data_IF_381436659969
#
_entry.id   IF_381436659969
#
_cell.length_a   1.000
_cell.length_b   1.000
_cell.length_c   1.000
_cell.angle_alpha   90.00
_cell.angle_beta   90.00
_cell.angle_gamma   90.00
#
_symmetry.space_group_name_H-M   'P 1'
#
loop_
_entity.id
_entity.type
_entity.pdbx_description
1 polymer ?
#
# COMPACT_ATOMS: atom_id res chain seq x y z
N UNK A 1 13.11 -72.31 -9.98
CA UNK A 1 12.59 -71.47 -8.88
C UNK A 1 12.38 -69.85 -9.42
N UNK A 2 11.41 -69.69 -10.03
CA UNK A 2 11.61 -68.19 -10.12
C UNK A 2 10.22 -67.73 -9.77
N UNK A 3 10.26 -66.69 -8.94
CA UNK A 3 9.41 -65.53 -8.22
C UNK A 3 8.83 -64.59 -9.07
N UNK A 4 7.75 -64.57 -8.99
CA UNK A 4 6.97 -63.31 -10.35
C UNK A 4 6.74 -62.37 -9.15
N UNK A 5 7.19 -61.16 -9.65
CA UNK A 5 7.44 -60.04 -9.53
C UNK A 5 5.63 -58.96 -9.44
N UNK A 6 5.40 -58.89 -8.18
CA UNK A 6 3.77 -58.36 -7.61
C UNK A 6 3.95 -56.85 -8.54
N UNK A 7 3.00 -56.69 -9.49
CA UNK A 7 2.63 -55.00 -9.83
C UNK A 7 2.05 -54.34 -8.63
N UNK A 8 2.96 -53.33 -8.61
CA UNK A 8 2.57 -52.10 -8.33
C UNK A 8 1.28 -51.42 -8.33
N UNK A 9 0.41 -51.84 -8.03
CA UNK A 9 -0.87 -51.06 -8.40
C UNK A 9 -0.92 -49.68 -7.52
N UNK A 10 0.41 -48.98 -7.59
CA UNK A 10 0.05 -47.35 -6.53
C UNK A 10 -1.59 -46.54 -7.30
N UNK A 11 -2.65 -46.67 -6.58
CA UNK A 11 -3.56 -45.89 -6.79
C UNK A 11 -3.40 -44.36 -6.56
N UNK A 12 -3.65 -43.64 -7.53
CA UNK A 12 -3.73 -42.32 -7.09
C UNK A 12 -3.68 -41.85 -5.26
N UNK A 13 -2.79 -41.24 -4.83
CA UNK A 13 -2.80 -40.60 -3.78
C UNK A 13 -4.37 -39.83 -3.24
N UNK A 14 -4.61 -39.66 -2.42
CA UNK A 14 -5.68 -38.97 -2.12
C UNK A 14 -5.46 -37.32 -1.52
N UNK A 15 -4.06 -37.05 -1.68
CA UNK A 15 -3.02 -35.84 -1.33
C UNK A 15 -3.18 -34.89 -2.54
N UNK A 16 -3.66 -35.39 -3.86
CA UNK A 16 -3.95 -33.96 -5.10
C UNK A 16 -5.44 -34.01 -4.92
N UNK A 17 -5.86 -34.13 -4.19
CA UNK A 17 -7.59 -33.26 -4.06
C UNK A 17 -6.96 -32.79 -3.22
N UNK A 18 -6.39 -32.65 -1.89
CA UNK A 18 -5.38 -31.31 -0.93
C UNK A 18 -4.84 -30.38 -1.83
N UNK A 19 -4.36 -30.61 -3.02
CA UNK A 19 -3.48 -29.68 -3.63
C UNK A 19 -4.71 -29.57 -4.83
N UNK A 20 -5.88 -29.19 -4.63
CA UNK A 20 -6.61 -28.04 -4.56
C UNK A 20 -5.70 -27.01 -4.36
N UNK A 21 -4.66 -26.87 -4.89
CA UNK A 21 -4.89 -25.76 -6.01
C UNK A 21 -5.44 -24.64 -5.67
N UNK A 22 -5.35 -23.71 -4.50
CA UNK A 22 -5.03 -22.76 -5.19
C UNK A 22 -6.32 -22.03 -5.38
N UNK A 23 -7.48 -21.94 -4.85
CA UNK A 23 -7.92 -20.58 -4.41
C UNK A 23 -6.88 -19.49 -5.05
N UNK A 24 -7.02 -18.99 -5.62
CA UNK A 24 -7.99 -18.12 -6.50
C UNK A 24 -8.48 -17.56 -5.77
N UNK A 25 -8.05 -17.35 -4.96
CA UNK A 25 -9.06 -15.65 -4.60
C UNK A 25 -9.17 -14.80 -5.42
N UNK A 26 -9.30 -14.91 -6.28
CA UNK A 26 -10.34 -14.08 -7.03
C UNK A 26 -11.96 -13.89 -6.32
N UNK A 27 -11.76 -13.21 -5.75
CA UNK A 27 -13.37 -12.46 -5.39
C UNK A 27 -13.81 -13.12 -6.47
N UNK A 28 -14.87 -13.17 -6.65
CA UNK A 28 -16.00 -13.54 -7.63
C UNK A 28 -16.22 -11.96 -8.27
N UNK A 29 -16.57 -11.97 -9.51
CA UNK A 29 -16.58 -11.00 -10.23
C UNK A 29 -18.00 -9.92 -9.33
N UNK A 30 -18.73 -10.58 -9.07
CA UNK A 30 -20.09 -10.39 -8.29
C UNK A 30 -19.56 -9.86 -7.16
N UNK A 31 -18.80 -10.40 -6.41
CA UNK A 31 -18.77 -9.93 -5.08
C UNK A 31 -17.66 -8.71 -5.06
N UNK A 32 -16.89 -8.75 -6.15
CA UNK A 32 -15.74 -7.41 -6.52
C UNK A 32 -16.81 -6.17 -6.73
N UNK A 33 -17.45 -6.00 -7.92
CA UNK A 33 -18.61 -5.15 -8.01
C UNK A 33 -18.87 -4.95 -6.72
N UNK A 34 -19.64 -5.74 -6.06
CA UNK A 34 -20.73 -5.75 -4.57
C UNK A 34 -19.58 -4.91 -3.38
N UNK A 35 -18.61 -5.15 -3.58
CA UNK A 35 -17.77 -4.50 -2.24
C UNK A 35 -17.72 -3.11 -2.74
N UNK A 36 -17.49 -2.77 -4.40
CA UNK A 36 -16.79 -1.37 -4.90
C UNK A 36 -17.83 -0.68 -4.47
N UNK A 37 -18.90 -1.11 -4.92
CA UNK A 37 -20.32 -0.19 -4.62
C UNK A 37 -20.50 0.02 -3.66
N UNK A 38 -20.40 -0.82 -2.24
CA UNK A 38 -20.74 -0.84 -0.80
C UNK A 38 -19.51 0.20 -0.31
N UNK A 39 -17.68 0.28 -0.88
CA UNK A 39 -16.74 1.86 -0.51
C UNK A 39 -17.68 2.53 -0.80
N UNK A 40 -18.00 2.74 -2.28
CA UNK A 40 -18.63 4.06 -2.94
C UNK A 40 -19.61 4.87 -1.62
N UNK A 41 -20.64 3.97 -1.40
CA UNK A 41 -21.71 3.74 -0.95
C UNK A 41 -21.31 4.42 0.73
N UNK A 42 -20.48 4.33 1.51
CA UNK A 42 -19.80 4.17 2.17
C UNK A 42 -18.73 5.79 2.53
N UNK A 43 -17.90 6.05 1.16
CA UNK A 43 -17.51 7.29 1.11
C UNK A 43 -18.13 8.32 0.80
N UNK A 44 -19.20 7.92 0.26
CA UNK A 44 -20.12 9.37 -0.19
C UNK A 44 -21.10 9.20 1.05
N UNK A 45 -21.50 9.02 2.25
CA UNK A 45 -22.00 8.76 3.40
C UNK A 45 -23.68 8.52 3.58
N UNK A 46 -23.58 7.68 2.04
CA UNK A 46 -24.91 7.39 2.03
C UNK A 46 -25.36 5.74 2.86
N UNK A 47 -24.72 4.96 2.97
CA UNK A 47 -24.75 3.85 3.87
C UNK A 47 -24.05 3.70 4.87
N UNK A 48 -23.72 3.23 6.01
CA UNK A 48 -22.91 2.26 7.14
C UNK A 48 -22.57 1.08 6.78
N UNK A 49 -21.14 0.49 7.17
CA UNK A 49 -20.79 -0.55 6.58
C UNK A 49 -21.42 -1.69 7.27
N UNK A 50 -22.74 -1.48 8.20
CA UNK A 50 -23.34 -2.87 8.91
C UNK A 50 -24.40 -2.84 7.89
N UNK A 51 -25.29 -1.15 7.61
CA UNK A 51 -26.42 -1.30 6.43
C UNK A 51 -25.75 -1.64 5.21
N UNK A 52 -24.63 -2.06 4.38
CA UNK A 52 -24.18 -2.62 3.39
C UNK A 52 -24.48 -3.92 3.42
N UNK A 53 -24.20 -4.66 4.97
CA UNK A 53 -24.14 -5.90 5.27
C UNK A 53 -25.35 -6.75 4.71
N UNK A 54 -25.92 -5.80 5.69
CA UNK A 54 -27.35 -5.96 5.51
C UNK A 54 -28.36 -5.88 4.68
N UNK A 55 -28.01 -5.08 3.61
CA UNK A 55 -28.34 -5.41 2.26
C UNK A 55 -27.91 -6.56 1.35
N UNK A 56 -26.97 -7.17 1.63
CA UNK A 56 -26.51 -8.68 1.01
C UNK A 56 -26.31 -9.50 2.18
N UNK A 57 -27.11 -10.17 2.26
CA UNK A 57 -27.26 -11.46 3.26
C UNK A 57 -26.27 -12.55 2.83
N UNK A 58 -26.47 -12.78 1.69
CA UNK A 58 -26.22 -13.76 0.79
C UNK A 58 -24.53 -14.05 0.56
N UNK A 59 -23.64 -12.74 1.11
CA UNK A 59 -22.75 -12.73 0.87
C UNK A 59 -21.74 -11.96 2.02
N UNK A 60 -22.49 -11.79 3.35
CA UNK A 60 -22.34 -10.60 4.44
C UNK A 60 -21.53 -11.17 5.19
N UNK A 61 -20.78 -12.08 5.19
CA UNK A 61 -19.71 -12.68 6.02
C UNK A 61 -18.53 -12.21 5.33
N UNK A 62 -18.31 -12.81 4.28
CA UNK A 62 -17.21 -12.17 3.01
C UNK A 62 -16.83 -10.64 2.91
N UNK A 63 -18.50 -9.66 2.50
CA UNK A 63 -18.03 -8.57 2.50
C UNK A 63 -17.85 -7.94 4.03
N UNK A 64 -18.38 -8.51 4.75
CA UNK A 64 -17.97 -7.58 6.11
C UNK A 64 -16.35 -8.00 6.46
N UNK A 65 -15.86 -9.05 6.37
CA UNK A 65 -14.46 -9.13 6.62
C UNK A 65 -13.70 -8.37 5.43
N UNK A 66 -13.93 -8.28 4.61
CA UNK A 66 -13.29 -7.15 3.28
C UNK A 66 -13.72 -5.49 3.92
N UNK A 67 -14.62 -5.41 4.38
CA UNK A 67 -15.19 -3.94 4.70
C UNK A 67 -14.37 -3.43 6.37
N UNK A 68 -14.57 -4.97 6.91
CA UNK A 68 -13.42 -4.50 8.13
C UNK A 68 -12.05 -3.94 7.75
N UNK A 69 -11.64 -4.64 7.02
CA UNK A 69 -10.00 -5.13 6.37
C UNK A 69 -10.03 -3.51 5.50
N UNK A 70 -10.88 -3.16 4.94
CA UNK A 70 -10.36 -1.20 4.59
C UNK A 70 -10.47 -0.72 5.62
N UNK A 71 -11.80 -0.31 6.74
CA UNK A 71 -11.53 0.18 7.78
C UNK A 71 -10.21 0.49 8.46
N UNK A 72 -9.89 -1.06 8.97
CA UNK A 72 -8.49 -0.64 9.56
C UNK A 72 -7.47 -0.55 8.62
N UNK A 73 -7.16 -0.37 7.29
CA UNK A 73 -6.47 0.36 6.21
C UNK A 73 -6.68 2.18 6.04
N UNK A 74 -8.00 1.99 6.04
CA UNK A 74 -7.61 3.75 6.59
C UNK A 74 -8.03 4.28 7.78
N UNK A 75 -7.60 3.79 8.83
CA UNK A 75 -7.35 4.18 10.09
C UNK A 75 -5.37 4.28 9.70
N UNK A 76 -4.95 3.57 9.09
CA UNK A 76 -3.44 3.93 8.90
C UNK A 76 -3.30 5.34 8.93
N UNK A 77 -2.03 5.69 9.57
CA UNK A 77 -1.44 7.22 8.76
C UNK A 77 -1.06 6.87 7.34
N UNK A 78 -1.28 8.08 6.61
CA UNK A 78 -0.99 7.79 5.71
C UNK A 78 0.58 7.87 5.40
N UNK A 79 0.96 7.57 4.59
CA UNK A 79 2.62 7.23 4.47
C UNK A 79 2.66 8.50 3.42
N UNK A 80 3.31 9.75 3.36
CA UNK A 80 3.24 10.83 2.60
C UNK A 80 4.57 10.38 1.11
N UNK A 81 3.99 10.44 0.16
CA UNK A 81 4.83 9.74 -1.18
C UNK A 81 6.59 10.57 -0.95
N UNK A 82 7.60 10.09 -0.83
CA UNK A 82 9.03 9.99 -0.99
C UNK A 82 8.70 11.62 -2.35
N UNK A 83 9.68 12.63 -2.21
CA UNK A 83 10.33 13.73 -3.41
C UNK A 83 10.49 12.81 -4.60
N UNK A 84 10.90 12.00 -4.73
CA UNK A 84 11.71 11.23 -5.45
C UNK A 84 10.76 10.25 -5.97
N UNK A 85 9.93 9.89 -5.56
CA UNK A 85 9.01 8.99 -6.13
C UNK A 85 7.87 9.98 -6.71
N UNK A 86 7.28 11.27 -6.34
CA UNK A 86 6.59 12.14 -6.81
C UNK A 86 7.25 12.55 -8.09
N UNK A 87 8.18 12.90 -7.96
CA UNK A 87 8.67 13.29 -9.26
C UNK A 87 9.21 12.11 -10.56
N UNK A 88 9.48 11.00 -10.07
CA UNK A 88 9.32 9.65 -10.89
C UNK A 88 8.00 9.31 -11.35
N UNK A 89 6.92 9.12 -10.75
CA UNK A 89 5.30 9.12 -11.06
C UNK A 89 4.91 10.57 -11.90
N UNK A 90 5.26 11.48 -11.59
CA UNK A 90 5.21 12.78 -12.75
C UNK A 90 5.30 12.63 -14.31
N UNK A 91 6.80 11.99 -14.00
CA UNK A 91 7.44 11.56 -15.64
C UNK A 91 6.78 10.91 -15.74
N UNK A 92 6.91 9.46 -15.35
CA UNK A 92 6.18 8.63 -15.84
C UNK A 92 4.67 8.77 -16.57
N UNK A 93 3.69 10.04 -16.11
CA UNK A 93 2.63 10.43 -16.14
C UNK A 93 2.79 11.10 -17.57
N UNK A 94 3.45 11.90 -17.61
CA UNK A 94 3.94 12.65 -18.82
C UNK A 94 4.51 11.71 -20.06
N UNK A 95 5.13 10.96 -19.84
CA UNK A 95 5.45 9.74 -20.79
C UNK A 95 4.60 9.27 -21.29
N UNK A 96 3.33 9.10 -20.43
CA UNK A 96 1.77 8.15 -20.83
C UNK A 96 1.01 8.83 -21.64
N UNK A 97 1.03 10.63 -21.57
CA UNK A 97 0.15 11.57 -22.59
C UNK A 97 0.27 11.36 -23.48
N UNK A 98 -0.28 10.67 -24.63
CA UNK A 98 -0.04 11.16 -25.78
C UNK A 98 0.06 12.41 -26.12
N UNK A 99 1.40 12.55 -27.54
CA UNK A 99 1.75 13.79 -27.87
C UNK A 99 0.66 14.26 -28.26
N UNK A 100 -0.38 15.58 -27.78
CA UNK A 100 -1.67 16.27 -28.02
C UNK A 100 -0.75 17.17 -29.31
N UNK A 101 -1.40 17.08 -30.12
CA UNK A 101 -1.06 17.88 -31.77
C UNK A 101 -1.27 19.25 -31.45
N UNK A 102 -0.28 19.76 -30.84
CA UNK A 102 -0.02 21.26 -30.73
C UNK A 102 -0.57 21.52 -32.33
N UNK A 103 -1.80 21.47 -32.29
CA UNK A 103 -2.67 22.49 -33.12
C UNK A 103 -1.98 23.67 -33.08
N UNK A 104 -1.07 24.53 -33.95
CA UNK A 104 -1.12 25.17 -33.95
C UNK A 104 -1.96 26.68 -34.00
N UNK A 105 -1.75 27.71 -33.06
CA UNK A 105 -3.16 28.01 -32.36
C UNK A 105 -3.30 28.74 -33.56
N UNK A 106 -4.06 29.00 -34.63
CA UNK A 106 -4.85 29.87 -35.34
C UNK A 106 -5.66 30.66 -34.54
N UNK A 107 -4.64 32.07 -33.74
CA UNK A 107 -5.07 32.90 -33.77
C UNK A 107 -6.56 33.13 -33.78
N UNK A 108 -7.70 32.56 -33.61
CA UNK A 108 -9.06 33.60 -33.94
C UNK A 108 -9.01 33.29 -32.28
N UNK A 109 -8.88 34.39 -31.17
CA UNK A 109 -9.48 35.17 -30.34
C UNK A 109 -10.36 35.16 -30.26
N UNK A 110 -11.58 34.04 -29.41
CA UNK A 110 -12.99 34.31 -29.40
C UNK A 110 -12.84 35.61 -28.53
N UNK A 111 -13.47 36.84 -28.99
CA UNK A 111 -13.78 38.08 -28.56
C UNK A 111 -14.61 38.00 -26.89
N UNK A 112 -14.34 37.25 -26.33
CA UNK A 112 -14.93 36.96 -24.92
C UNK A 112 -13.70 37.09 -24.07
N UNK A 113 -12.81 37.59 -24.21
CA UNK A 113 -12.11 38.25 -23.12
C UNK A 113 -12.18 39.55 -22.52
N UNK A 114 -12.91 40.14 -23.24
CA UNK A 114 -13.23 41.89 -23.46
C UNK A 114 -13.98 42.20 -21.60
N UNK A 115 -14.34 41.40 -21.21
CA UNK A 115 -15.45 42.15 -20.05
C UNK A 115 -14.27 41.78 -18.93
N UNK A 116 -13.41 41.14 -19.03
CA UNK A 116 -12.69 41.16 -17.39
C UNK A 116 -11.43 42.25 -17.12
N UNK A 117 -10.92 42.43 -18.99
CA UNK A 117 -10.28 43.01 -19.28
C UNK A 117 -10.95 44.86 -18.81
N UNK A 118 -12.05 44.33 -19.11
CA UNK A 118 -12.83 45.80 -19.67
C UNK A 118 -13.38 46.22 -17.80
N UNK A 119 -14.00 45.27 -16.56
CA UNK A 119 -13.98 45.62 -15.66
C UNK A 119 -12.97 46.10 -14.98
N UNK A 120 -11.24 45.20 -15.05
CA UNK A 120 -10.29 45.80 -14.88
C UNK A 120 -9.93 47.31 -15.26
N UNK A 121 -10.16 47.63 -16.50
CA UNK A 121 -9.79 49.31 -16.55
C UNK A 121 -10.97 50.07 -16.48
N UNK A 122 -12.08 49.73 -16.31
CA UNK A 122 -13.07 50.46 -15.41
C UNK A 122 -12.49 50.40 -13.72
N UNK A 123 -12.15 49.83 -13.21
CA UNK A 123 -11.63 49.53 -11.58
C UNK A 123 -11.07 50.20 -11.31
N UNK A 124 -9.81 50.59 -12.71
CA UNK A 124 -8.69 51.48 -12.50
C UNK A 124 -8.18 52.76 -13.18
N UNK A 125 -9.48 53.03 -14.16
CA UNK A 125 -9.77 54.47 -14.70
C UNK A 125 -10.29 54.85 -13.67
N UNK A 126 -11.03 54.61 -12.74
CA UNK A 126 -11.89 55.38 -11.29
C UNK A 126 -10.97 56.11 -10.58
N UNK A 127 -11.04 57.29 -11.36
CA UNK A 127 -9.97 57.87 -10.71
C UNK A 127 -10.35 58.81 -9.33
N UNK A 128 -9.93 58.35 -7.86
CA UNK A 128 -10.12 59.00 -7.08
C UNK A 128 -9.52 58.73 -5.80
N UNK A 129 -7.94 58.64 -5.70
CA UNK A 129 -7.51 58.12 -4.48
C UNK A 129 -7.79 57.72 -3.32
N UNK A 130 -9.16 58.49 -2.62
CA UNK A 130 -9.90 58.18 -1.10
C UNK A 130 -11.06 57.09 -1.41
N UNK A 131 -11.25 56.56 -2.61
CA UNK A 131 -12.64 55.83 -2.77
C UNK A 131 -11.66 54.38 -2.83
N UNK A 132 -10.42 54.29 -3.85
CA UNK A 132 -9.96 52.85 -3.61
C UNK A 132 -9.30 52.17 -2.73
N UNK A 133 -9.18 52.92 -1.45
CA UNK A 133 -8.85 52.24 -0.19
C UNK A 133 -9.98 51.45 0.83
N UNK A 134 -11.33 52.49 0.27
CA UNK A 134 -12.55 51.52 1.01
C UNK A 134 -12.81 50.84 0.18
N UNK A 135 -12.72 50.52 -1.49
CA UNK A 135 -13.44 49.77 -2.08
C UNK A 135 -12.31 48.46 -1.90
N UNK A 136 -11.20 48.53 -2.19
CA UNK A 136 -10.09 47.24 -1.90
C UNK A 136 -10.48 46.76 -0.44
N UNK A 137 -10.48 47.50 0.87
CA UNK A 137 -11.23 47.38 1.90
C UNK A 137 -12.56 46.59 2.11
N UNK A 138 -13.57 46.75 1.64
CA UNK A 138 -14.90 46.43 1.43
C UNK A 138 -14.85 45.00 0.68
N UNK A 139 -13.73 44.57 -0.39
CA UNK A 139 -13.67 43.41 -1.17
C UNK A 139 -13.03 42.24 -0.50
N UNK A 140 -11.91 43.18 0.28
CA UNK A 140 -11.08 41.76 1.13
C UNK A 140 -12.31 41.60 2.42
N UNK A 141 -12.94 42.45 3.52
CA UNK A 141 -13.38 42.11 4.33
C UNK A 141 -14.60 41.09 3.66
N UNK A 142 -15.43 40.90 2.45
CA UNK A 142 -16.72 40.29 2.29
C UNK A 142 -16.07 39.17 2.01
N UNK A 143 -14.14 38.37 1.43
CA UNK A 143 -13.85 37.86 0.89
C UNK A 143 -13.56 36.95 2.66
N UNK A 144 -13.23 37.60 3.53
CA UNK A 144 -13.06 36.85 4.61
C UNK A 144 -14.37 36.72 5.54
N UNK A 145 -14.96 37.41 5.36
CA UNK A 145 -16.61 36.94 5.69
C UNK A 145 -16.75 35.92 5.41
N UNK A 146 -16.75 35.68 3.98
CA UNK A 146 -17.26 34.13 2.89
C UNK A 146 -15.87 32.85 3.30
N UNK A 147 -15.11 33.24 3.60
CA UNK A 147 -14.15 32.28 3.64
C UNK A 147 -14.60 31.91 5.65
N UNK A 148 -14.77 32.71 6.50
CA UNK A 148 -15.00 32.17 7.13
C UNK A 148 -16.73 31.68 7.83
N UNK A 149 -17.49 32.02 7.02
CA UNK A 149 -19.02 31.02 6.74
C UNK A 149 -18.59 29.56 6.05
N UNK A 150 -17.71 29.66 5.21
CA UNK A 150 -16.94 28.15 4.81
C UNK A 150 -16.24 27.56 5.83
N UNK A 151 -15.40 28.37 6.60
CA UNK A 151 -15.02 27.52 7.80
C UNK A 151 -15.71 26.96 8.79
N UNK A 152 -16.56 27.91 9.17
CA UNK A 152 -18.15 27.38 10.37
C UNK A 152 -18.54 25.87 9.42
N UNK A 153 -18.94 25.99 8.33
CA UNK A 153 -19.36 25.12 7.75
C UNK A 153 -18.73 23.82 7.90
N UNK A 154 -17.55 23.46 7.78
CA UNK A 154 -16.44 22.83 7.27
C UNK A 154 -15.80 22.33 9.38
N UNK A 155 -16.44 22.91 9.56
CA UNK A 155 -15.89 22.42 11.53
C UNK A 155 -16.62 22.54 12.38
N UNK A 156 -17.97 23.08 11.73
CA UNK A 156 -19.28 22.65 12.04
C UNK A 156 -20.06 21.11 12.23
N UNK A 157 -19.55 20.61 13.03
CA UNK A 157 -20.13 19.03 12.83
C UNK A 157 -21.75 19.66 14.00
N UNK A 158 -22.65 19.07 13.32
CA UNK A 158 -24.00 19.74 13.79
C UNK A 158 -23.97 19.42 15.19
N UNK A 159 -24.85 20.74 16.18
CA UNK A 159 -25.48 20.03 17.39
C UNK A 159 -26.22 18.71 17.84
N UNK A 160 -25.14 18.05 17.80
CA UNK A 160 -25.81 16.47 18.53
C UNK A 160 -26.65 16.80 19.95
N UNK A 161 -28.10 17.26 19.06
CA UNK A 161 -28.59 16.89 20.46
C UNK A 161 -29.34 15.62 20.67
N UNK A 162 -29.09 14.78 21.51
CA UNK A 162 -29.84 13.76 22.38
C UNK A 162 -28.66 12.75 22.88
N UNK A 163 -29.03 12.30 24.12
CA UNK A 163 -28.77 10.90 24.76
C UNK A 163 -27.34 11.19 25.17
N UNK A 164 -26.70 10.90 26.82
CA UNK A 164 -27.61 10.58 27.72
C UNK A 164 -27.69 9.16 27.89
N UNK A 165 -26.18 8.56 28.34
CA UNK A 165 -26.42 7.35 28.89
C UNK A 165 -25.25 7.25 30.05
N UNK A 166 -25.35 7.07 31.08
CA UNK A 166 -24.12 6.56 32.58
C UNK A 166 -24.17 5.20 32.33
N UNK A 167 -22.82 4.92 31.90
CA UNK A 167 -22.94 3.50 31.74
C UNK A 167 -21.55 3.41 32.90
N UNK A 168 -21.41 3.32 33.81
CA UNK A 168 -20.46 2.81 34.54
C UNK A 168 -19.99 1.40 34.64
N UNK A 169 -19.13 1.28 34.16
CA UNK A 169 -18.14 0.09 33.82
C UNK A 169 -17.70 -0.68 35.29
N UNK A 170 -18.03 -1.58 35.71
CA UNK A 170 -17.47 -1.89 37.30
C UNK A 170 -15.98 -3.18 36.37
N UNK A 171 -14.84 -2.50 36.64
CA UNK A 171 -13.98 -3.10 36.08
C UNK A 171 -13.61 -4.43 37.02
N UNK A 172 -13.99 -5.64 36.94
CA UNK A 172 -13.67 -7.31 37.68
C UNK A 172 -12.37 -7.28 36.97
N UNK A 173 -11.52 -7.46 38.17
CA UNK A 173 -10.15 -7.53 37.55
C UNK A 173 -10.16 -9.40 37.70
N UNK A 174 -9.40 -9.93 36.72
CA UNK A 174 -9.25 -11.66 36.66
C UNK A 174 -7.79 -11.88 37.83
N UNK A 175 -8.51 -12.72 38.91
CA UNK A 175 -7.88 -13.48 39.71
C UNK A 175 -6.55 -14.14 38.73
N UNK A 176 -5.59 -14.11 39.26
CA UNK A 176 -4.46 -14.90 38.52
C UNK A 176 -4.06 -15.71 39.61
N UNK A 177 -4.94 -16.97 39.24
CA UNK A 177 -4.30 -18.53 39.69
C UNK A 177 -2.71 -18.68 39.56
N UNK A 178 -1.79 -18.84 40.20
CA UNK A 178 -0.48 -19.12 40.18
C UNK A 178 -0.53 -20.32 40.37
N UNK A 179 -0.12 -21.50 39.25
CA UNK A 179 0.21 -22.98 38.82
C UNK A 179 1.27 -22.59 38.48
N UNK A 180 2.32 -23.25 40.10
CA UNK A 180 3.26 -23.75 40.33
C UNK A 180 3.42 -24.70 38.79
N UNK A 181 4.76 -24.64 38.15
CA UNK A 181 5.00 -25.58 37.30
C UNK A 181 6.04 -26.37 37.59
N UNK A 182 5.99 -27.98 36.95
CA UNK A 182 7.18 -28.58 37.67
C UNK A 182 8.17 -28.81 37.00
N UNK A 183 8.87 -28.20 38.01
CA UNK A 183 10.63 -28.32 37.63
C UNK A 183 11.29 -29.47 36.90
N UNK A 184 11.27 -30.02 35.53
CA UNK A 184 11.57 -30.75 35.17
C UNK A 184 13.34 -31.11 34.90
N UNK A 185 14.07 -31.91 35.43
CA UNK A 185 15.62 -31.98 35.32
C UNK A 185 15.75 -32.01 33.22
N UNK A 186 16.61 -31.37 32.79
CA UNK A 186 16.77 -31.89 31.44
C UNK A 186 17.93 -32.96 31.31
N UNK A 187 16.94 -33.90 30.43
CA UNK A 187 17.72 -35.08 29.90
C UNK A 187 17.95 -35.04 28.65
N UNK A 188 19.44 -34.99 28.11
CA UNK A 188 20.54 -34.59 27.32
C UNK A 188 19.76 -35.31 26.06
N UNK A 189 19.11 -35.30 25.02
CA UNK A 189 18.96 -35.47 23.92
C UNK A 189 19.42 -35.24 22.88
N UNK A 190 19.70 -36.33 22.28
CA UNK A 190 20.67 -36.92 21.18
C UNK A 190 20.26 -35.60 19.86
N UNK A 191 20.96 -34.73 19.31
CA UNK A 191 21.09 -33.58 18.55
C UNK A 191 20.19 -34.28 17.23
N UNK A 192 18.74 -33.36 16.69
CA UNK A 192 18.41 -33.85 15.54
C UNK A 192 18.76 -33.28 14.16
N UNK A 193 19.18 -33.82 13.41
CA UNK A 193 19.63 -33.01 11.88
C UNK A 193 18.74 -31.59 12.16
N UNK A 194 19.88 -30.53 12.03
CA UNK A 194 18.94 -29.44 11.40
C UNK A 194 18.34 -30.17 9.59
N UNK A 195 17.25 -29.36 9.84
CA UNK A 195 16.84 -29.58 8.58
C UNK A 195 16.90 -28.47 7.73
N UNK A 196 17.94 -27.62 6.89
CA UNK A 196 18.06 -26.62 6.18
C UNK A 196 17.47 -26.40 5.43
N UNK A 197 16.35 -25.64 5.45
CA UNK A 197 14.86 -25.20 4.85
C UNK A 197 15.76 -24.19 3.47
N UNK A 198 16.38 -25.29 2.18
CA UNK A 198 15.99 -24.43 1.13
C UNK A 198 14.80 -23.42 0.35
N UNK A 199 14.39 -22.34 1.13
CA UNK A 199 13.40 -21.56 0.11
C UNK A 199 14.68 -21.11 -0.94
N UNK A 200 14.26 -21.75 -2.50
CA UNK A 200 14.80 -21.06 -3.47
C UNK A 200 13.27 -20.21 -3.98
N UNK A 201 13.52 -18.56 -3.95
CA UNK A 201 12.49 -17.87 -4.18
C UNK A 201 13.23 -17.38 -5.81
N UNK A 202 12.16 -18.20 -6.90
CA UNK A 202 12.39 -17.87 -8.12
C UNK A 202 11.31 -16.91 -9.03
N UNK A 203 12.26 -15.38 -9.21
CA UNK A 203 11.67 -14.24 -9.58
C UNK A 203 11.59 -14.21 -11.14
N UNK A 204 10.32 -14.27 -12.01
CA UNK A 204 10.31 -14.82 -12.96
C UNK A 204 10.17 -13.21 -13.56
N UNK A 205 11.64 -12.96 -14.50
CA UNK A 205 11.80 -11.81 -15.05
C UNK A 205 11.18 -12.03 -17.03
N UNK A 206 9.83 -11.52 -17.20
CA UNK A 206 9.13 -11.66 -17.73
C UNK A 206 9.89 -10.15 -19.45
N UNK A 207 10.73 -10.42 -19.86
CA UNK A 207 10.55 -9.49 -21.34
C UNK A 207 11.59 -8.66 -21.77
N UNK A 208 12.89 -9.07 -20.87
CA UNK A 208 13.96 -8.11 -21.95
C UNK A 208 15.02 -8.87 -21.57
N UNK A 209 15.93 -9.09 -22.83
CA UNK A 209 16.86 -10.24 -22.73
C UNK A 209 18.03 -9.29 -21.86
N UNK A 210 18.56 -9.81 -20.89
CA UNK A 210 19.31 -9.33 -20.03
C UNK A 210 20.45 -8.66 -20.41
N UNK A 211 21.06 -7.66 -20.41
CA UNK A 211 22.20 -7.14 -20.41
C UNK A 211 23.02 -7.21 -19.56
N UNK A 212 23.68 -8.30 -19.02
CA UNK A 212 24.41 -8.37 -17.83
C UNK A 212 25.55 -7.91 -17.25
N UNK A 213 25.52 -6.20 -18.25
CA UNK A 213 25.98 -5.22 -17.05
C UNK A 213 25.61 -4.20 -16.68
N UNK A 214 23.46 -4.22 -16.81
CA UNK A 214 22.74 -3.04 -16.53
C UNK A 214 23.00 -3.52 -14.92
N UNK A 215 23.07 -2.58 -13.54
CA UNK A 215 22.73 -2.69 -12.25
C UNK A 215 21.58 -2.77 -12.19
N UNK A 216 20.74 -3.84 -11.78
CA UNK A 216 18.96 -4.21 -11.90
C UNK A 216 18.45 -3.87 -10.72
N UNK A 217 19.36 -3.64 -9.45
CA UNK A 217 18.93 -3.43 -8.34
C UNK A 217 19.91 -2.75 -7.06
N UNK A 218 19.03 -1.97 -6.11
CA UNK A 218 19.55 -1.92 -5.10
C UNK A 218 19.24 -2.06 -3.83
N UNK A 219 20.43 -2.19 -3.27
CA UNK A 219 19.96 -3.29 -1.82
C UNK A 219 20.28 -2.40 -0.76
N UNK A 220 19.44 -2.17 0.24
CA UNK A 220 19.38 -1.31 1.79
C UNK A 220 19.28 -2.58 2.58
N UNK A 221 20.12 -2.26 3.34
CA UNK A 221 20.40 -3.24 4.74
C UNK A 221 19.97 -2.17 5.68
N UNK A 222 18.50 -2.72 6.15
CA UNK A 222 17.92 -2.07 7.16
C UNK A 222 18.05 -2.15 8.64
N UNK A 223 18.82 -3.38 8.87
CA UNK A 223 19.52 -3.86 10.10
C UNK A 223 20.33 -5.50 10.04
N UNK A 224 21.57 -5.10 10.56
CA UNK A 224 22.63 -5.93 10.93
C UNK A 224 23.49 -5.97 9.23
N UNK A 225 23.78 -6.82 8.38
CA UNK A 225 24.62 -7.41 7.92
C UNK A 225 23.94 -7.98 6.70
N UNK A 226 24.09 -7.86 5.37
CA UNK A 226 24.20 -8.55 4.17
C UNK A 226 25.62 -8.93 3.62
N UNK A 227 25.51 -9.78 2.91
CA UNK A 227 26.67 -10.31 2.05
C UNK A 227 26.34 -10.42 0.63
N UNK A 228 27.36 -10.39 -0.51
CA UNK A 228 27.48 -10.91 -1.92
C UNK A 228 28.65 -11.61 -1.72
N UNK A 229 27.90 -12.77 -2.99
CA UNK A 229 29.17 -13.64 -3.10
C UNK A 229 29.55 -12.85 -4.21
N UNK A 230 30.82 -13.47 -4.96
CA UNK A 230 31.68 -12.58 -5.73
C UNK A 230 32.60 -13.94 -5.68
N UNK A 231 33.11 -13.83 -7.26
CA UNK A 231 33.76 -15.50 -7.74
C UNK A 231 34.99 -15.63 -6.84
N UNK A 232 36.03 -13.79 -7.27
CA UNK A 232 36.83 -13.82 -6.43
C UNK A 232 37.29 -14.12 -5.35
N UNK A 233 36.25 -13.26 -4.30
CA UNK A 233 36.65 -13.13 -2.90
C UNK A 233 35.67 -13.70 -1.77
N UNK A 234 34.41 -14.95 -2.43
CA UNK A 234 33.59 -15.17 -1.51
C UNK A 234 32.35 -14.39 -1.22
N UNK A 235 32.01 -14.62 0.29
CA UNK A 235 30.92 -13.72 0.39
C UNK A 235 32.28 -12.61 1.17
N UNK A 236 31.22 -11.17 0.73
CA UNK A 236 31.74 -10.05 1.13
C UNK A 236 30.73 -9.65 1.93
N UNK A 237 30.91 -8.25 2.93
CA UNK A 237 29.87 -7.97 3.61
C UNK A 237 29.31 -6.58 2.99
N UNK A 238 28.65 -6.42 2.13
CA UNK A 238 27.80 -4.93 2.19
C UNK A 238 27.99 -3.71 2.73
N UNK A 239 27.66 -2.92 1.86
CA UNK A 239 27.31 -1.42 3.01
C UNK A 239 26.10 -1.34 3.46
N UNK A 240 25.38 -0.58 3.71
CA UNK A 240 24.63 0.15 4.07
C UNK A 240 23.32 0.24 2.65
N UNK A 241 24.54 0.84 1.48
CA UNK A 241 23.27 0.56 -0.25
C UNK A 241 24.90 0.19 -0.73
N UNK A 242 24.08 -0.44 -1.35
CA UNK A 242 25.10 -1.23 -2.72
C UNK A 242 23.95 -1.63 -3.50
N UNK A 243 24.77 -1.82 -4.71
CA UNK A 243 24.62 -1.85 -5.88
C UNK A 243 24.38 -3.61 -6.45
N UNK A 244 23.08 -4.23 -6.65
CA UNK A 244 23.00 -5.77 -7.36
C UNK A 244 23.03 -5.66 -8.74
N UNK A 245 24.01 -6.54 -9.42
CA UNK A 245 23.47 -6.74 -10.88
C UNK A 245 22.57 -8.48 -10.99
N UNK A 246 22.52 -8.74 -11.76
CA UNK A 246 21.67 -10.06 -12.59
C UNK A 246 22.83 -11.06 -12.24
N UNK A 247 22.21 -12.23 -11.51
CA UNK A 247 23.19 -13.15 -11.10
C UNK A 247 23.93 -13.02 -9.52
N UNK A 248 23.84 -12.06 -8.90
CA UNK A 248 24.83 -12.00 -8.03
C UNK A 248 24.18 -12.62 -6.84
N UNK A 249 24.81 -13.73 -5.88
CA UNK A 249 23.97 -14.45 -4.95
C UNK A 249 24.20 -13.01 -3.59
N UNK A 250 23.27 -13.01 -2.95
CA UNK A 250 23.08 -12.13 -1.78
C UNK A 250 22.53 -13.08 -0.58
N UNK A 251 23.12 -12.93 0.55
CA UNK A 251 22.55 -13.14 1.62
C UNK A 251 22.18 -12.54 2.94
N UNK A 252 21.51 -12.24 3.89
CA UNK A 252 21.11 -11.90 5.18
C UNK A 252 21.78 -12.69 6.23
N UNK A 253 22.53 -12.61 7.27
CA UNK A 253 22.84 -13.47 8.33
C UNK A 253 21.85 -13.56 9.32
N UNK A 254 21.65 -14.52 10.23
CA UNK A 254 20.64 -15.07 11.17
C UNK A 254 20.15 -13.53 12.12
N UNK A 255 20.60 -12.55 11.75
CA UNK A 255 19.90 -11.62 12.59
C UNK A 255 19.84 -10.11 11.87
N UNK A 256 20.05 -10.45 10.31
CA UNK A 256 20.04 -9.25 9.35
C UNK A 256 18.98 -8.68 8.54
N UNK A 257 18.13 -8.22 8.40
CA UNK A 257 17.37 -7.77 7.43
C UNK A 257 18.20 -6.92 6.44
N UNK A 258 17.52 -6.90 4.83
CA UNK A 258 17.76 -5.87 3.84
C UNK A 258 16.68 -5.82 3.20
N UNK A 259 16.30 -4.96 2.18
CA UNK A 259 15.48 -4.61 1.83
C UNK A 259 16.08 -4.45 -0.04
N UNK A 260 15.45 -5.13 -1.00
CA UNK A 260 16.31 -5.30 -2.19
C UNK A 260 15.13 -4.16 -2.98
N UNK A 261 15.92 -3.12 -3.55
CA UNK A 261 14.79 -1.98 -4.25
C UNK A 261 15.15 -2.55 -5.47
N UNK A 262 14.58 -2.65 -6.86
CA UNK A 262 14.31 -3.05 -8.21
C UNK A 262 14.21 -1.51 -8.90
N UNK A 263 15.18 -1.58 -9.89
CA UNK A 263 14.61 -1.04 -11.08
C UNK A 263 13.00 -0.25 -11.56
N UNK A 264 12.33 -1.10 -11.70
CA UNK A 264 11.18 -0.79 -11.65
C UNK A 264 10.31 -0.30 -10.39
N UNK A 265 10.50 -0.01 -9.46
CA UNK A 265 10.40 0.45 -8.35
C UNK A 265 9.40 -0.80 -7.38
N UNK A 266 9.77 -1.85 -7.94
CA UNK A 266 9.62 -3.20 -6.74
C UNK A 266 10.18 -3.40 -5.74
N UNK A 267 10.05 -3.75 -4.38
CA UNK A 267 10.74 -3.91 -3.19
C UNK A 267 10.23 -5.64 -3.18
N UNK A 268 11.61 -6.36 -2.39
CA UNK A 268 11.64 -7.16 -2.04
C UNK A 268 12.64 -7.21 -0.72
N UNK A 269 12.11 -7.80 0.34
CA UNK A 269 12.76 -7.78 2.23
C UNK A 269 13.36 -9.40 2.17
N UNK A 270 14.53 -9.38 2.24
CA UNK A 270 14.79 -10.33 3.25
C UNK A 270 14.94 -10.64 4.33
N UNK A 271 14.13 -11.90 4.62
CA UNK A 271 14.21 -12.11 5.98
C UNK A 271 15.75 -12.58 6.62
N UNK A 272 16.03 -12.98 8.11
CA UNK A 272 17.16 -12.94 8.61
C UNK A 272 17.38 -14.58 8.31
N UNK A 273 18.71 -14.86 7.89
CA UNK A 273 19.45 -16.12 7.18
C UNK A 273 18.99 -16.46 6.03
N UNK A 274 18.80 -15.41 5.07
CA UNK A 274 17.94 -15.65 3.67
C UNK A 274 19.00 -15.92 2.52
N UNK A 275 19.13 -16.48 1.53
CA UNK A 275 19.69 -16.66 0.46
C UNK A 275 19.30 -16.50 -0.57
N UNK A 276 19.12 -15.96 -1.67
CA UNK A 276 18.98 -15.42 -3.12
C UNK A 276 20.01 -15.38 -3.81
N UNK A 277 19.56 -15.69 -5.36
CA UNK A 277 20.56 -15.45 -6.18
C UNK A 277 19.38 -14.75 -7.59
#
# INVERSE_FOLDING_TARGET
>A
MNKPSAPCNTAPSKHYAACLSLRKVFMSDELEQRYQESIEAIDDGRLSAEECIQQQPDDGLELAELLNLTAHLADRPRVEPSLAFRQQARRNLLAQLPDRPVTPATSQEPANGGWLEALWERLTKSNGRPAQILAIGGLAMAALAIFFVALIALNGGGPDKDGGINGVLESKQPNLEVVESPEETPGEAPAAPVAEAQFAVFIPFSGIGPDINTTTAGLRTTQGVAEIWTEKEGWQPLGKLAELRVGERIRTLDYSEAVVMFNDGSQMTLAPGTEIE
#
